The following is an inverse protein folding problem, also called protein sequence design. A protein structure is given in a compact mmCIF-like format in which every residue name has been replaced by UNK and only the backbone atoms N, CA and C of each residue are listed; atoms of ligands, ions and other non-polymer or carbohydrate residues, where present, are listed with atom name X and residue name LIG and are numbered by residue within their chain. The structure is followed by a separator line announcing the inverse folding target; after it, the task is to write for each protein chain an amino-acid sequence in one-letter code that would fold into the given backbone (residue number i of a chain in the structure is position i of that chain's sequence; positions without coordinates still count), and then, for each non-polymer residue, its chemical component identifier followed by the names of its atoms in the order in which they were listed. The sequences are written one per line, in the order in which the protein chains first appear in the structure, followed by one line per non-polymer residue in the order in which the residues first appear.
data_IF_844212399441
#
_entry.id   IF_844212399441
#
_cell.length_a   1.000
_cell.length_b   1.000
_cell.length_c   1.000
_cell.angle_alpha   90.00
_cell.angle_beta   90.00
_cell.angle_gamma   90.00
#
_symmetry.space_group_name_H-M   'P 1'
#
loop_
_entity.id
_entity.type
_entity.pdbx_description
1 polymer ?
#
# COMPACT_ATOMS: atom_id res chain seq x y z
N UNK A 1 -35.38 12.97 7.41
CA UNK A 1 -34.68 12.51 6.33
C UNK A 1 -34.15 11.02 6.88
N UNK A 2 -35.08 9.93 6.05
CA UNK A 2 -34.12 8.92 6.49
C UNK A 2 -33.10 8.19 5.07
N UNK A 3 -32.40 8.30 5.19
CA UNK A 3 -31.61 7.68 4.18
C UNK A 3 -31.78 5.95 3.83
N UNK A 4 -32.22 5.46 2.69
CA UNK A 4 -32.54 3.83 2.39
C UNK A 4 -31.36 3.23 2.06
N UNK A 5 -29.57 3.82 2.62
CA UNK A 5 -28.49 2.49 2.37
C UNK A 5 -29.44 1.18 3.38
N UNK A 6 -29.29 0.12 2.50
CA UNK A 6 -29.56 -1.03 3.08
C UNK A 6 -31.04 -1.01 3.52
N UNK A 7 -31.81 -0.65 3.31
CA UNK A 7 -33.04 -0.77 4.02
C UNK A 7 -33.30 -0.42 5.65
N UNK A 8 -32.42 0.04 6.22
CA UNK A 8 -32.13 0.53 7.63
C UNK A 8 -33.05 2.32 7.83
N UNK A 9 -34.14 2.18 8.36
CA UNK A 9 -34.80 3.31 8.90
C UNK A 9 -34.30 4.07 10.15
N UNK A 10 -33.71 3.02 11.23
CA UNK A 10 -33.52 3.36 12.05
C UNK A 10 -32.97 4.86 12.88
N UNK A 11 -32.11 5.77 12.02
CA UNK A 11 -31.20 6.78 12.27
C UNK A 11 -31.82 7.78 11.37
N UNK A 12 -33.39 8.72 11.66
CA UNK A 12 -33.95 9.67 10.68
C UNK A 12 -33.07 11.12 11.53
N UNK A 13 -32.51 11.67 10.45
CA UNK A 13 -32.10 13.09 10.64
C UNK A 13 -32.99 14.03 10.72
N UNK A 14 -33.47 14.61 11.81
CA UNK A 14 -34.09 15.88 12.01
C UNK A 14 -33.92 16.74 11.60
N UNK A 15 -34.15 17.77 10.79
CA UNK A 15 -34.20 19.98 10.63
C UNK A 15 -35.16 20.30 11.42
N UNK A 16 -35.37 21.07 12.22
CA UNK A 16 -36.10 22.36 12.98
C UNK A 16 -36.12 23.19 12.40
N UNK A 17 -37.42 23.55 11.59
CA UNK A 17 -37.36 24.99 11.40
C UNK A 17 -37.63 25.88 12.10
N UNK A 18 -38.70 25.54 13.53
CA UNK A 18 -38.76 26.59 14.59
C UNK A 18 -37.99 26.04 15.63
N UNK A 19 -37.91 26.65 16.69
CA UNK A 19 -37.36 27.21 18.05
C UNK A 19 -38.03 26.57 19.19
N UNK A 20 -39.55 25.80 18.53
CA UNK A 20 -40.58 25.03 19.60
C UNK A 20 -40.45 23.72 19.21
N UNK A 21 -39.75 23.49 18.49
CA UNK A 21 -39.80 22.10 17.59
C UNK A 21 -39.10 21.25 18.89
N UNK A 22 -40.08 20.03 19.48
CA UNK A 22 -38.61 18.48 19.65
C UNK A 22 -39.15 17.55 19.01
N UNK A 23 -37.38 17.61 19.26
CA UNK A 23 -37.09 16.18 18.02
C UNK A 23 -37.89 14.63 18.10
N UNK A 24 -37.98 14.60 19.01
CA UNK A 24 -38.52 13.39 20.14
C UNK A 24 -40.58 13.17 19.22
N UNK A 25 -41.08 14.29 18.85
CA UNK A 25 -41.85 14.15 18.39
C UNK A 25 -42.33 13.22 16.74
N UNK A 26 -40.92 13.43 16.09
CA UNK A 26 -40.96 13.20 14.70
C UNK A 26 -40.07 11.77 14.45
N UNK A 27 -39.60 11.05 15.71
CA UNK A 27 -38.95 10.13 15.11
C UNK A 27 -39.51 8.85 16.60
N UNK A 28 -40.65 8.78 16.76
CA UNK A 28 -41.82 8.11 17.35
C UNK A 28 -42.25 6.56 16.38
N UNK A 29 -42.31 5.64 16.72
CA UNK A 29 -42.69 4.37 16.40
C UNK A 29 -43.48 4.43 15.16
N UNK A 30 -44.77 6.06 15.39
CA UNK A 30 -45.13 5.66 14.24
C UNK A 30 -44.76 6.40 12.84
N UNK A 31 -44.25 7.39 13.12
CA UNK A 31 -43.24 8.03 12.12
C UNK A 31 -42.43 6.86 11.59
N UNK A 32 -42.04 6.53 12.23
CA UNK A 32 -41.19 4.98 11.78
C UNK A 32 -41.54 4.03 10.61
N UNK A 33 -43.09 3.97 11.21
CA UNK A 33 -44.18 3.13 10.44
C UNK A 33 -44.38 3.45 9.24
N UNK A 34 -44.66 4.74 9.37
CA UNK A 34 -45.01 5.63 7.75
C UNK A 34 -43.59 5.69 6.95
N UNK A 35 -42.91 5.96 7.42
CA UNK A 35 -41.41 5.60 6.69
C UNK A 35 -40.98 4.96 5.92
N UNK A 36 -41.39 3.18 6.50
CA UNK A 36 -41.17 2.22 6.15
C UNK A 36 -41.97 1.91 5.21
N UNK A 37 -43.44 2.32 5.19
CA UNK A 37 -44.62 1.52 4.35
C UNK A 37 -43.71 2.65 3.09
N UNK A 38 -43.35 4.07 2.93
CA UNK A 38 -43.09 4.64 1.87
C UNK A 38 -41.85 4.07 1.07
N UNK A 39 -40.94 3.35 2.06
CA UNK A 39 -39.77 2.87 1.58
C UNK A 39 -40.56 1.55 0.48
N UNK A 40 -41.55 0.35 1.32
CA UNK A 40 -41.69 -1.04 0.68
C UNK A 40 -42.81 -0.07 -0.34
N UNK A 41 -43.73 0.58 -0.88
CA UNK A 41 -44.65 1.06 -1.24
C UNK A 41 -44.42 1.24 -2.61
N UNK A 42 -43.54 2.43 -2.32
CA UNK A 42 -43.11 3.83 -3.17
C UNK A 42 -44.56 4.75 -3.66
N UNK A 43 -45.41 4.88 -2.57
CA UNK A 43 -46.49 5.69 -2.29
C UNK A 43 -46.04 6.66 -0.99
N UNK A 44 -47.11 7.79 -0.94
CA UNK A 44 -46.65 8.86 0.18
C UNK A 44 -47.87 8.11 0.70
N UNK A 45 -47.07 8.23 2.26
CA UNK A 45 -47.69 8.06 3.50
C UNK A 45 -47.80 9.17 4.89
N UNK A 46 -48.25 9.02 5.85
CA UNK A 46 -48.81 10.03 7.01
C UNK A 46 -49.58 10.49 6.86
N UNK A 47 -49.62 11.72 7.78
CA UNK A 47 -50.04 13.12 7.90
C UNK A 47 -50.66 13.51 6.41
N UNK A 48 -52.28 13.96 6.56
CA UNK A 48 -52.78 14.44 5.52
C UNK A 48 -53.17 13.07 4.17
N UNK A 49 -52.91 12.30 4.80
CA UNK A 49 -53.07 10.63 3.65
C UNK A 49 -53.80 10.10 4.33
N UNK A 50 -54.45 8.85 3.55
CA UNK A 50 -55.18 8.15 3.58
C UNK A 50 -54.83 6.67 4.40
N UNK A 51 -53.57 6.61 4.20
CA UNK A 51 -52.66 5.81 4.98
C UNK A 51 -51.76 6.12 5.80
N UNK A 52 -51.85 5.73 7.27
CA UNK A 52 -51.05 6.11 8.74
C UNK A 52 -50.96 7.38 8.82
N UNK A 53 -52.54 7.95 8.91
CA UNK A 53 -53.08 9.32 8.77
C UNK A 53 -52.47 9.87 10.21
N UNK A 54 -52.17 8.91 11.31
CA UNK A 54 -52.23 9.52 12.47
C UNK A 54 -50.24 9.82 12.90
N UNK A 55 -49.37 9.54 11.70
CA UNK A 55 -48.16 10.15 11.95
C UNK A 55 -48.25 11.77 11.97
N UNK A 56 -47.37 12.18 12.60
CA UNK A 56 -47.12 14.00 12.32
C UNK A 56 -46.78 14.19 11.14
N UNK A 57 -45.57 13.73 10.25
CA UNK A 57 -45.60 13.98 9.06
C UNK A 57 -45.84 13.73 7.90
N UNK A 58 -45.83 14.33 6.93
CA UNK A 58 -46.17 13.74 5.47
C UNK A 58 -45.02 12.93 5.05
N UNK A 59 -45.26 11.62 4.90
CA UNK A 59 -43.78 10.78 4.34
C UNK A 59 -43.47 11.11 2.72
N UNK A 60 -42.85 11.40 2.10
CA UNK A 60 -42.14 11.00 0.56
C UNK A 60 -40.74 10.46 -0.18
N UNK A 61 -41.17 9.66 -1.06
CA UNK A 61 -39.91 8.95 -1.27
C UNK A 61 -38.75 9.75 -2.32
N UNK A 62 -37.71 10.10 -1.85
CA UNK A 62 -36.71 10.27 -2.71
C UNK A 62 -36.18 9.51 -3.66
N UNK A 63 -36.97 9.41 -5.03
CA UNK A 63 -36.78 8.31 -6.03
C UNK A 63 -36.18 9.11 -7.32
N UNK A 64 -35.61 8.13 -8.45
CA UNK A 64 -35.00 8.04 -9.49
C UNK A 64 -35.11 6.65 -9.76
N UNK A 65 -35.49 6.78 -11.08
CA UNK A 65 -36.01 5.60 -12.08
C UNK A 65 -36.07 4.28 -11.50
N UNK A 66 -37.09 4.45 -10.58
CA UNK A 66 -37.82 2.92 -9.75
C UNK A 66 -37.39 3.19 -8.69
N UNK A 67 -35.72 3.69 -8.20
CA UNK A 67 -34.46 3.16 -6.83
C UNK A 67 -35.28 4.26 -5.97
N UNK A 68 -35.13 4.37 -4.96
CA UNK A 68 -35.25 4.79 -3.55
C UNK A 68 -34.36 5.07 -2.75
N UNK A 69 -33.65 6.48 -3.20
CA UNK A 69 -32.63 6.79 -2.09
C UNK A 69 -32.91 7.32 -1.16
N UNK A 70 -34.18 7.95 -0.37
CA UNK A 70 -33.71 8.29 0.79
C UNK A 70 -35.85 8.58 1.32
N UNK A 71 -36.27 9.03 2.13
CA UNK A 71 -37.60 9.32 2.85
C UNK A 71 -37.13 10.20 3.25
N UNK A 72 -38.23 11.17 2.28
CA UNK A 72 -38.62 12.58 3.50
C UNK A 72 -39.70 12.85 4.56
N UNK A 73 -39.93 13.26 5.77
CA UNK A 73 -41.07 12.85 6.38
C UNK A 73 -40.76 14.94 6.77
N UNK A 74 -42.31 15.26 6.41
CA UNK A 74 -42.35 16.60 6.52
C UNK A 74 -43.47 17.11 7.46
N UNK A 75 -43.48 18.02 8.71
CA UNK A 75 -44.49 18.37 9.52
C UNK A 75 -45.30 19.33 8.38
N UNK A 76 -46.75 18.94 9.17
CA UNK A 76 -47.49 19.54 8.19
C UNK A 76 -48.74 20.18 9.18
N UNK A 77 -48.69 20.22 10.38
CA UNK A 77 -49.39 20.65 11.55
C UNK A 77 -50.77 20.45 10.44
N UNK A 78 -51.50 19.15 10.30
CA UNK A 78 -53.08 19.27 10.19
C UNK A 78 -53.18 19.36 8.85
N UNK A 79 -52.57 20.57 8.16
CA UNK A 79 -53.32 20.96 7.13
C UNK A 79 -52.84 20.32 5.79
N UNK A 80 -53.16 19.85 4.53
CA UNK A 80 -53.08 19.52 3.12
C UNK A 80 -52.08 20.33 2.66
N UNK A 81 -50.76 20.00 1.95
CA UNK A 81 -50.04 20.99 1.62
C UNK A 81 -51.28 21.46 0.22
N UNK A 82 -50.80 22.55 -0.35
CA UNK A 82 -51.64 23.32 -0.89
C UNK A 82 -51.13 22.74 -2.93
N UNK A 83 -51.82 22.93 -4.03
CA UNK A 83 -51.24 22.31 -5.19
C UNK A 83 -49.52 22.88 -5.53
N UNK A 84 -49.64 24.07 -5.26
CA UNK A 84 -48.20 25.21 -5.30
C UNK A 84 -47.26 24.09 -4.56
N UNK A 85 -47.39 24.46 -3.27
CA UNK A 85 -46.52 23.31 -2.22
C UNK A 85 -46.20 21.92 -2.58
N UNK A 86 -46.92 21.20 -2.69
CA UNK A 86 -47.01 19.77 -3.53
C UNK A 86 -46.04 19.61 -4.49
N UNK A 87 -45.96 20.70 -5.41
CA UNK A 87 -45.18 20.76 -6.92
C UNK A 87 -43.81 21.37 -6.52
N UNK A 88 -43.80 22.11 -5.86
CA UNK A 88 -42.35 22.52 -5.06
C UNK A 88 -41.69 21.53 -4.73
N UNK A 89 -42.29 20.65 -3.46
CA UNK A 89 -41.70 19.19 -3.07
C UNK A 89 -41.17 18.59 -3.80
N UNK A 90 -42.22 18.07 -4.53
CA UNK A 90 -41.84 17.38 -5.71
C UNK A 90 -40.62 18.01 -6.58
N UNK A 91 -40.34 18.83 -6.83
CA UNK A 91 -39.30 19.25 -7.79
C UNK A 91 -38.39 19.48 -6.90
N UNK A 92 -38.64 19.55 -5.33
CA UNK A 92 -36.95 19.83 -4.89
C UNK A 92 -36.38 18.10 -4.32
N UNK A 93 -37.66 17.28 -4.07
CA UNK A 93 -37.48 15.95 -4.08
C UNK A 93 -36.92 15.33 -5.53
N UNK A 94 -37.06 15.51 -6.48
CA UNK A 94 -36.69 15.70 -7.83
C UNK A 94 -35.02 15.68 -7.56
N UNK A 95 -34.74 16.94 -8.23
CA UNK A 95 -33.13 17.42 -7.68
C UNK A 95 -32.51 16.76 -6.99
N UNK A 96 -33.07 16.88 -5.38
CA UNK A 96 -32.26 15.58 -4.49
C UNK A 96 -32.09 14.39 -5.18
N UNK A 97 -32.92 13.49 -5.56
CA UNK A 97 -32.90 12.46 -5.98
C UNK A 97 -31.94 12.31 -7.32
N UNK A 98 -31.86 12.82 -8.05
CA UNK A 98 -30.55 13.31 -9.37
C UNK A 98 -29.24 13.40 -8.78
N UNK A 99 -28.84 14.14 -7.80
CA UNK A 99 -27.96 14.61 -7.18
C UNK A 99 -27.59 13.08 -6.09
N UNK A 100 -28.12 12.32 -5.39
CA UNK A 100 -27.85 11.50 -5.01
C UNK A 100 -27.90 9.90 -6.12
N UNK A 101 -28.56 10.01 -7.07
CA UNK A 101 -27.93 9.05 -7.48
C UNK A 101 -26.30 9.53 -8.70
N UNK A 102 -26.18 10.54 -8.79
CA UNK A 102 -24.93 10.98 -9.64
C UNK A 102 -23.94 10.93 -8.45
N UNK A 103 -24.18 10.92 -7.33
CA UNK A 103 -23.21 10.52 -6.70
C UNK A 103 -22.77 8.81 -6.17
N UNK A 104 -24.03 8.40 -6.27
CA UNK A 104 -23.86 6.81 -6.04
C UNK A 104 -22.96 6.43 -7.61
N UNK A 105 -23.74 7.25 -8.71
CA UNK A 105 -22.81 6.56 -9.75
C UNK A 105 -20.95 6.92 -10.03
N UNK A 106 -20.76 7.68 -9.71
CA UNK A 106 -19.36 8.64 -9.26
C UNK A 106 -18.99 7.94 -8.75
N UNK A 107 -19.18 7.17 -7.45
CA UNK A 107 -18.75 6.30 -6.64
C UNK A 107 -18.40 4.88 -7.06
N UNK A 108 -19.37 4.58 -7.54
CA UNK A 108 -19.58 3.16 -8.24
C UNK A 108 -17.74 3.20 -9.65
N UNK A 109 -17.78 4.40 -10.35
CA UNK A 109 -17.36 4.61 -10.99
C UNK A 109 -15.90 4.73 -10.69
N UNK A 110 -15.42 4.97 -9.40
CA UNK A 110 -14.45 5.37 -9.30
C UNK A 110 -13.40 3.74 -8.30
N UNK A 111 -14.57 3.89 -7.50
CA UNK A 111 -14.44 1.68 -7.20
C UNK A 111 -14.24 0.92 -8.37
N UNK A 112 -14.81 1.15 -9.55
CA UNK A 112 -14.74 0.55 -10.62
C UNK A 112 -13.10 1.00 -11.49
N UNK A 113 -12.62 2.04 -11.71
CA UNK A 113 -11.34 2.41 -12.11
C UNK A 113 -10.09 2.02 -10.99
N UNK A 114 -10.46 2.10 -9.56
CA UNK A 114 -9.52 1.55 -9.14
C UNK A 114 -9.08 0.09 -9.12
N UNK A 115 -10.22 -0.74 -8.90
CA UNK A 115 -10.43 -2.35 -9.36
C UNK A 115 -9.59 -2.29 -10.93
N UNK A 116 -9.85 -1.84 -11.54
CA UNK A 116 -9.47 -1.85 -13.32
C UNK A 116 -7.36 -1.36 -13.59
N UNK A 117 -7.46 -0.65 -12.65
CA UNK A 117 -5.96 -0.22 -12.58
C UNK A 117 -5.16 -1.25 -11.80
N UNK A 118 -5.88 -2.01 -10.27
CA UNK A 118 -5.30 -3.04 -10.14
C UNK A 118 -5.35 -3.85 -10.87
N UNK A 119 -5.72 -4.46 -11.61
CA UNK A 119 -5.96 -5.38 -12.35
C UNK A 119 -4.66 -5.15 -13.73
N UNK A 120 -4.37 -4.33 -14.01
CA UNK A 120 -3.68 -3.43 -15.20
C UNK A 120 -2.57 -3.97 -14.31
N UNK A 121 -2.45 -3.62 -13.60
CA UNK A 121 -1.26 -3.32 -12.55
C UNK A 121 -0.60 -5.45 -12.34
N UNK A 122 -1.53 -5.66 -11.55
CA UNK A 122 -1.16 -7.22 -11.86
C UNK A 122 -0.78 -7.53 -13.36
N UNK A 123 -1.68 -7.59 -14.44
CA UNK A 123 -1.22 -8.46 -15.92
C UNK A 123 0.37 -7.55 -16.11
N UNK A 124 0.65 -6.31 -16.24
CA UNK A 124 2.20 -5.92 -16.18
C UNK A 124 2.75 -6.54 -15.69
N UNK A 125 2.88 -6.63 -13.82
CA UNK A 125 3.57 -7.52 -13.29
C UNK A 125 4.06 -8.95 -13.86
N UNK A 126 2.83 -9.75 -13.89
CA UNK A 126 3.19 -10.92 -14.84
C UNK A 126 3.55 -10.90 -15.85
N UNK A 127 3.29 -9.60 -16.99
CA UNK A 127 4.16 -9.92 -18.31
C UNK A 127 5.95 -9.58 -18.07
N UNK A 128 6.43 -8.36 -16.71
CA UNK A 128 7.46 -8.22 -16.92
C UNK A 128 8.51 -9.17 -15.94
N UNK A 129 7.85 -10.01 -14.77
CA UNK A 129 8.20 -11.40 -14.52
C UNK A 129 8.31 -12.13 -15.50
N UNK A 130 7.41 -12.95 -16.53
CA UNK A 130 7.93 -13.72 -17.04
C UNK A 130 9.11 -13.28 -17.84
N UNK A 131 9.18 -12.10 -18.63
CA UNK A 131 10.28 -11.63 -19.62
C UNK A 131 11.57 -12.01 -18.64
N UNK A 132 11.71 -11.38 -17.66
CA UNK A 132 12.81 -11.41 -16.69
C UNK A 132 12.99 -12.78 -16.07
N UNK A 133 12.53 -13.53 -15.62
CA UNK A 133 12.73 -15.07 -15.60
C UNK A 133 13.33 -15.66 -17.29
N UNK A 134 12.84 -15.56 -18.03
CA UNK A 134 12.94 -16.47 -19.92
C UNK A 134 14.59 -16.12 -19.64
N UNK A 135 14.95 -14.70 -19.13
CA UNK A 135 16.26 -14.49 -19.53
C UNK A 135 17.46 -15.46 -19.31
N UNK A 136 17.49 -15.41 -17.97
CA UNK A 136 18.30 -16.59 -17.15
C UNK A 136 18.64 -18.09 -17.55
N UNK A 137 17.26 -18.01 -17.74
CA UNK A 137 16.69 -19.19 -17.65
C UNK A 137 17.83 -19.88 -19.40
N UNK A 138 17.01 -19.20 -20.07
CA UNK A 138 17.67 -19.00 -21.63
C UNK A 138 19.18 -19.31 -21.25
N UNK A 139 20.03 -18.17 -20.64
CA UNK A 139 21.77 -18.39 -20.32
C UNK A 139 21.65 -19.66 -19.99
N UNK A 140 21.37 -19.97 -18.36
CA UNK A 140 21.54 -21.27 -18.20
C UNK A 140 21.08 -22.38 -19.14
N UNK A 141 20.27 -22.27 -19.87
CA UNK A 141 20.03 -23.65 -20.81
C UNK A 141 20.97 -23.80 -22.09
N UNK A 142 21.72 -22.00 -22.32
CA UNK A 142 22.54 -22.19 -23.31
C UNK A 142 24.08 -22.32 -23.28
N UNK A 143 24.55 -21.75 -21.98
CA UNK A 143 25.54 -22.19 -21.52
C UNK A 143 25.69 -23.57 -20.61
N UNK A 144 24.68 -24.40 -20.38
CA UNK A 144 24.86 -25.83 -20.08
C UNK A 144 24.71 -26.83 -21.52
N UNK A 145 24.30 -26.20 -22.25
CA UNK A 145 23.89 -26.74 -23.80
C UNK A 145 25.69 -26.64 -24.60
N UNK A 146 26.63 -25.71 -24.27
CA UNK A 146 27.33 -25.37 -25.37
C UNK A 146 28.39 -26.31 -23.82
N UNK A 147 28.49 -26.14 -22.75
CA UNK A 147 29.37 -27.20 -22.06
C UNK A 147 28.72 -29.28 -22.75
N UNK A 148 27.82 -29.21 -22.64
CA UNK A 148 27.48 -30.71 -22.75
C UNK A 148 27.45 -30.92 -24.82
N UNK A 149 27.69 -30.64 -25.79
CA UNK A 149 28.17 -30.14 -26.55
C UNK A 149 29.24 -30.21 -27.28
N UNK A 150 30.31 -29.44 -26.83
CA UNK A 150 31.17 -29.47 -27.05
C UNK A 150 32.92 -28.89 -25.53
N UNK A 151 32.08 -29.21 -24.37
CA UNK A 151 33.05 -29.48 -23.58
C UNK A 151 34.19 -29.58 -23.54
N UNK A 152 34.50 -30.92 -23.99
CA UNK A 152 36.21 -31.54 -24.16
C UNK A 152 36.94 -30.65 -24.95
N UNK A 153 36.52 -29.85 -26.14
CA UNK A 153 37.02 -29.11 -26.69
C UNK A 153 37.59 -27.50 -26.15
N UNK A 154 36.74 -27.40 -24.86
CA UNK A 154 36.72 -25.80 -24.14
C UNK A 154 38.00 -25.47 -23.56
N UNK A 155 38.57 -24.53 -23.57
CA UNK A 155 39.38 -24.22 -22.42
C UNK A 155 38.61 -24.05 -20.71
N UNK A 156 39.65 -24.53 -19.76
CA UNK A 156 39.31 -24.31 -18.58
C UNK A 156 39.31 -23.20 -18.41
N UNK A 157 39.23 -21.95 -18.62
CA UNK A 157 39.03 -21.12 -18.16
C UNK A 157 37.88 -20.45 -18.79
N UNK A 158 37.10 -21.25 -20.04
CA UNK A 158 35.76 -20.89 -20.67
C UNK A 158 35.03 -21.68 -19.70
N UNK A 159 35.19 -23.11 -19.75
CA UNK A 159 34.71 -23.70 -18.62
C UNK A 159 34.14 -23.27 -17.50
N UNK A 160 35.45 -22.74 -16.76
CA UNK A 160 35.05 -22.07 -15.71
C UNK A 160 34.37 -20.85 -15.61
N UNK A 161 34.24 -20.31 -16.19
CA UNK A 161 33.50 -19.06 -16.94
C UNK A 161 31.50 -19.03 -16.99
N UNK A 162 31.21 -20.35 -17.90
CA UNK A 162 30.18 -21.33 -18.05
C UNK A 162 29.97 -21.55 -16.81
N UNK A 163 30.34 -22.34 -16.34
CA UNK A 163 30.05 -22.52 -14.50
C UNK A 163 29.61 -21.80 -14.12
N UNK A 164 30.70 -20.28 -13.86
CA UNK A 164 29.94 -19.14 -13.21
C UNK A 164 28.89 -18.28 -13.28
N UNK A 165 28.76 -18.63 -14.64
CA UNK A 165 27.55 -17.60 -15.32
C UNK A 165 26.30 -18.64 -14.89
N UNK A 166 25.97 -19.53 -15.49
CA UNK A 166 25.01 -20.31 -14.68
C UNK A 166 24.50 -20.79 -13.04
N UNK A 167 25.65 -20.38 -12.43
CA UNK A 167 25.70 -20.37 -10.69
C UNK A 167 25.40 -18.74 -10.66
N UNK A 168 25.88 -18.18 -11.11
CA UNK A 168 25.41 -16.65 -10.64
C UNK A 168 23.92 -16.19 -11.47
N UNK A 169 23.08 -16.80 -12.41
CA UNK A 169 22.35 -16.61 -12.99
C UNK A 169 20.81 -17.52 -12.25
N UNK A 170 21.29 -18.58 -11.72
CA UNK A 170 20.68 -19.11 -10.58
C UNK A 170 21.00 -18.71 -9.50
N UNK A 171 21.29 -18.39 -8.68
CA UNK A 171 20.95 -17.48 -7.84
C UNK A 171 20.44 -16.35 -7.57
N UNK A 172 20.78 -15.64 -9.22
CA UNK A 172 19.50 -14.23 -9.07
C UNK A 172 18.01 -14.73 -9.15
N UNK A 173 17.86 -15.87 -10.33
CA UNK A 173 16.17 -16.40 -9.96
C UNK A 173 15.84 -16.56 -8.61
N UNK A 174 16.88 -17.73 -7.88
CA UNK A 174 16.55 -17.68 -6.22
C UNK A 174 15.81 -16.63 -6.30
N UNK A 175 16.55 -15.55 -5.96
CA UNK A 175 17.03 -14.17 -4.98
C UNK A 175 15.47 -13.64 -5.43
N UNK A 176 15.11 -13.66 -6.91
CA UNK A 176 13.98 -12.93 -7.99
C UNK A 176 12.43 -13.83 -7.50
N UNK A 177 12.45 -15.12 -7.15
CA UNK A 177 11.11 -16.24 -6.45
C UNK A 177 10.93 -15.32 -4.94
N UNK A 178 11.93 -16.10 -4.24
CA UNK A 178 11.99 -15.29 -2.97
C UNK A 178 11.70 -13.40 -2.55
N UNK A 179 12.09 -12.76 -3.15
CA UNK A 179 11.90 -11.43 -3.26
C UNK A 179 10.12 -11.19 -3.98
N UNK A 180 9.35 -12.26 -4.72
CA UNK A 180 8.16 -12.26 -5.42
C UNK A 180 7.42 -13.17 -3.98
N UNK A 181 7.79 -13.73 -3.51
CA UNK A 181 7.53 -14.34 -2.73
C UNK A 181 6.96 -14.03 -1.55
N UNK A 182 7.62 -12.90 -0.97
CA UNK A 182 7.92 -11.57 0.43
C UNK A 182 6.61 -10.68 0.05
N UNK A 183 7.02 -10.15 -1.07
CA UNK A 183 5.92 -9.12 -1.80
C UNK A 183 4.61 -9.64 -1.48
N UNK A 184 4.36 -11.08 -2.01
CA UNK A 184 2.52 -11.42 -2.35
C UNK A 184 2.23 -12.03 -0.72
N UNK A 185 3.12 -11.84 0.19
CA UNK A 185 2.62 -12.28 1.25
C UNK A 185 2.80 -11.40 1.84
N UNK A 186 2.86 -10.19 2.48
CA UNK A 186 2.97 -8.68 2.78
C UNK A 186 1.33 -8.23 1.79
N UNK A 187 0.90 -8.10 1.08
CA UNK A 187 0.37 -7.64 0.23
C UNK A 187 -1.24 -8.67 0.91
N UNK A 188 -0.98 -9.54 1.10
CA UNK A 188 -1.88 -10.21 1.34
C UNK A 188 -1.99 -10.50 2.87
N UNK A 189 -1.61 -9.66 3.57
CA UNK A 189 -2.07 -9.40 5.06
C UNK A 189 -0.76 -11.25 5.49
N UNK A 190 -0.61 -12.06 5.17
CA UNK A 190 -0.31 -13.24 5.60
C UNK A 190 0.94 -13.57 6.19
N UNK A 191 1.74 -12.22 6.09
CA UNK A 191 3.01 -12.17 6.80
C UNK A 191 2.47 -12.18 7.74
N UNK A 192 3.42 -13.66 8.83
CA UNK A 192 3.50 -13.90 10.28
C UNK A 192 5.20 -13.21 10.68
N UNK A 193 5.42 -11.97 10.93
CA UNK A 193 6.25 -11.97 11.67
C UNK A 193 6.45 -11.88 12.89
N UNK A 194 7.81 -12.60 12.79
CA UNK A 194 8.45 -13.11 14.39
C UNK A 194 9.03 -11.99 14.87
N UNK A 195 8.61 -11.47 15.49
CA UNK A 195 8.97 -9.95 16.65
C UNK A 195 9.43 -10.22 17.46
N UNK A 196 10.93 -10.14 17.94
CA UNK A 196 11.83 -10.18 18.88
C UNK A 196 12.42 -8.81 19.18
N UNK A 197 12.98 -8.78 20.29
CA UNK A 197 14.05 -7.87 20.89
C UNK A 197 15.38 -7.76 20.74
N UNK A 198 16.18 -7.52 19.33
CA UNK A 198 17.32 -8.06 18.54
C UNK A 198 18.50 -7.12 19.07
N UNK A 199 19.63 -7.63 18.81
CA UNK A 199 21.00 -6.45 18.86
C UNK A 199 20.82 -6.19 17.72
N UNK A 200 21.32 -4.63 17.25
CA UNK A 200 21.14 -4.27 15.96
C UNK A 200 22.83 -4.43 15.49
N UNK A 201 23.63 -4.25 16.43
CA UNK A 201 25.17 -4.50 16.02
C UNK A 201 25.18 -6.52 14.93
N UNK A 202 24.48 -7.20 16.00
CA UNK A 202 24.61 -8.88 15.49
C UNK A 202 24.11 -8.47 14.07
N UNK A 203 22.49 -8.03 14.01
CA UNK A 203 22.20 -8.33 12.75
C UNK A 203 22.62 -7.49 11.20
N UNK A 204 23.69 -6.34 11.78
CA UNK A 204 24.24 -5.82 10.70
C UNK A 204 25.31 -6.50 10.25
N UNK A 205 26.08 -7.36 11.27
CA UNK A 205 26.99 -8.43 11.10
C UNK A 205 26.91 -9.61 10.33
N UNK A 206 25.43 -9.66 10.85
CA UNK A 206 25.34 -11.15 10.13
C UNK A 206 24.31 -10.89 8.51
N UNK A 207 24.00 -9.64 8.34
CA UNK A 207 23.75 -8.86 7.00
C UNK A 207 25.29 -8.44 5.81
N UNK A 208 26.06 -8.56 6.35
CA UNK A 208 27.59 -8.11 6.32
C UNK A 208 28.01 -9.57 5.90
N UNK A 209 27.95 -10.53 6.26
CA UNK A 209 28.45 -11.79 5.99
C UNK A 209 27.84 -12.68 4.79
N UNK A 210 26.54 -12.11 4.52
CA UNK A 210 25.81 -12.95 3.03
C UNK A 210 26.01 -11.37 1.94
N UNK A 211 26.75 -10.47 2.06
CA UNK A 211 26.95 -9.65 0.87
C UNK A 211 28.01 -10.30 -0.28
N UNK A 212 27.53 -10.09 -1.06
CA UNK A 212 27.79 -10.10 -2.86
C UNK A 212 29.54 -10.01 -2.90
N UNK A 213 30.53 -11.26 -2.86
CA UNK A 213 31.58 -11.31 -3.28
C UNK A 213 32.35 -9.46 -4.14
N UNK A 214 31.12 -9.35 -4.82
CA UNK A 214 31.67 -7.94 -5.68
C UNK A 214 32.03 -6.80 -4.63
N UNK A 215 31.09 -7.14 -3.52
CA UNK A 215 31.43 -5.46 -2.68
C UNK A 215 32.91 -5.87 -2.05
N UNK A 216 33.70 -6.69 -2.34
CA UNK A 216 35.36 -6.96 -2.06
C UNK A 216 35.72 -5.21 -3.24
N UNK A 217 35.60 -4.71 -3.85
CA UNK A 217 35.57 -3.55 -4.36
C UNK A 217 35.58 -2.47 -4.07
N UNK A 218 34.46 -2.24 -2.73
CA UNK A 218 33.97 -1.30 -1.81
C UNK A 218 34.95 -1.09 -0.79
N UNK A 219 34.99 0.17 0.22
CA UNK A 219 35.08 -0.24 1.30
C UNK A 219 34.03 -0.17 1.64
N UNK A 220 33.77 -1.01 3.28
CA UNK A 220 32.59 -0.74 4.02
C UNK A 220 32.84 -0.36 5.40
N UNK A 221 32.30 0.13 5.87
CA UNK A 221 32.53 0.98 7.32
C UNK A 221 31.41 1.07 7.86
N UNK A 222 31.57 -0.07 9.27
CA UNK A 222 30.29 0.01 10.30
C UNK A 222 30.59 0.91 11.28
N UNK A 223 29.77 1.98 11.63
CA UNK A 223 29.69 2.40 12.71
C UNK A 223 28.64 2.87 13.97
N UNK A 224 29.10 2.08 15.14
CA UNK A 224 28.09 2.13 15.92
C UNK A 224 28.07 3.40 17.21
N UNK A 225 26.97 4.12 17.22
CA UNK A 225 26.93 5.42 18.09
C UNK A 225 26.32 5.10 19.56
N UNK A 226 26.01 3.67 19.54
CA UNK A 226 25.66 2.97 21.12
C UNK A 226 25.37 1.74 20.79
N UNK A 227 26.11 1.59 22.02
CA UNK A 227 26.50 0.28 22.16
C UNK A 227 26.13 -0.87 22.52
N UNK A 228 24.70 -0.76 23.02
CA UNK A 228 23.95 -2.11 23.18
C UNK A 228 22.21 -1.55 22.59
N UNK A 229 22.21 -1.04 21.03
CA UNK A 229 20.89 -0.61 20.58
C UNK A 229 20.30 -1.93 20.14
N UNK A 230 19.20 -2.19 20.75
CA UNK A 230 17.72 -3.28 21.44
C UNK A 230 16.53 -2.71 20.10
N UNK A 231 16.20 -3.12 19.34
CA UNK A 231 15.36 -2.91 18.31
C UNK A 231 14.20 -4.22 18.35
N UNK A 232 12.91 -4.27 17.87
CA UNK A 232 11.63 -4.64 18.04
C UNK A 232 11.96 -5.08 16.75
N UNK A 233 11.97 -6.15 16.42
CA UNK A 233 12.16 -6.97 14.48
C UNK A 233 12.42 -8.71 14.36
N UNK A 234 12.16 -8.82 13.35
CA UNK A 234 11.97 -10.22 12.70
C UNK A 234 13.38 -9.95 12.05
N UNK A 235 14.49 -10.42 12.66
CA UNK A 235 15.96 -10.20 12.58
C UNK A 235 16.38 -10.79 10.88
N UNK A 236 15.73 -11.79 10.15
CA UNK A 236 16.01 -11.80 9.15
C UNK A 236 15.36 -11.58 8.15
N UNK A 237 14.32 -10.53 8.27
CA UNK A 237 13.76 -9.60 6.90
C UNK A 237 14.22 -8.37 7.21
N UNK A 238 14.89 -7.85 8.45
CA UNK A 238 15.77 -6.77 8.35
C UNK A 238 17.20 -6.90 7.91
N UNK A 239 17.73 -8.13 8.35
CA UNK A 239 18.84 -8.71 7.07
C UNK A 239 18.68 -8.13 5.64
N UNK A 240 17.58 -8.93 5.32
CA UNK A 240 17.44 -9.23 4.09
C UNK A 240 16.78 -7.80 3.58
N UNK A 241 16.51 -6.76 4.45
CA UNK A 241 16.50 -5.35 3.88
C UNK A 241 18.08 -4.69 3.81
N UNK A 242 19.11 -4.62 4.45
CA UNK A 242 20.56 -4.39 4.50
C UNK A 242 21.07 -4.82 3.65
N UNK A 243 20.79 -6.15 3.17
CA UNK A 243 21.40 -6.73 2.15
C UNK A 243 21.25 -5.85 0.74
N UNK A 244 20.02 -5.94 0.80
CA UNK A 244 19.29 -4.96 -0.68
C UNK A 244 19.72 -4.54 -0.79
N UNK A 245 19.33 -3.02 0.05
CA UNK A 245 20.28 -1.73 0.16
C UNK A 245 22.34 -1.44 -0.02
N UNK A 246 22.68 -2.13 0.20
CA UNK A 246 24.21 -2.36 0.49
C UNK A 246 24.52 -2.92 -0.60
N UNK A 247 23.22 -4.11 -1.23
CA UNK A 247 23.38 -4.74 -2.43
C UNK A 247 23.53 -3.28 -3.91
N UNK A 248 22.64 -2.73 -3.55
CA UNK A 248 21.75 -1.46 -4.46
C UNK A 248 23.20 -0.51 -4.50
N UNK A 249 23.99 -0.21 -3.48
CA UNK A 249 25.18 0.73 -3.00
C UNK A 249 26.73 0.32 -3.78
N UNK A 250 26.53 -0.92 -3.49
CA UNK A 250 27.79 -1.54 -4.54
C UNK A 250 27.28 -1.89 -5.86
N UNK A 251 26.00 -1.55 -6.33
CA UNK A 251 25.96 -1.70 -7.87
C UNK A 251 25.87 -0.50 -8.72
N UNK A 252 25.25 0.36 -7.44
CA UNK A 252 25.46 1.82 -7.89
C UNK A 252 26.46 2.85 -8.01
N UNK A 253 27.40 2.44 -7.70
CA UNK A 253 28.76 3.08 -7.10
C UNK A 253 29.95 2.39 -7.81
N UNK A 254 31.19 3.56 -8.31
CA UNK A 254 31.96 2.88 -8.97
C UNK A 254 32.98 1.71 -7.92
N UNK A 255 33.64 1.57 -8.56
CA UNK A 255 34.64 0.04 -7.76
C UNK A 255 35.64 1.16 -6.97
N UNK A 256 35.95 0.63 -5.70
CA UNK A 256 36.93 1.69 -5.00
C UNK A 256 35.79 2.64 -4.00
N UNK A 257 34.56 2.90 -4.46
CA UNK A 257 33.70 3.53 -3.24
C UNK A 257 33.36 3.29 -1.97
N UNK A 258 33.22 4.27 -0.72
CA UNK A 258 32.63 3.88 0.32
C UNK A 258 31.20 3.81 0.71
N UNK A 259 31.13 2.95 1.15
CA UNK A 259 29.49 2.77 1.92
C UNK A 259 29.97 2.58 3.81
N UNK A 260 29.14 3.72 4.07
CA UNK A 260 29.01 3.39 5.67
C UNK A 260 27.89 3.23 5.97
N UNK A 261 27.49 2.29 6.86
CA UNK A 261 26.27 2.02 8.07
C UNK A 261 26.55 2.86 9.63
N UNK A 262 25.81 3.30 9.42
CA UNK A 262 25.75 4.02 11.44
C UNK A 262 24.71 3.46 11.76
N UNK A 263 24.70 2.82 12.76
CA UNK A 263 23.28 2.72 14.13
C UNK A 263 23.37 3.37 15.15
N UNK A 264 22.44 4.25 15.63
CA UNK A 264 22.42 5.17 16.47
C UNK A 264 20.57 5.01 17.22
N UNK A 265 20.50 4.97 18.55
CA UNK A 265 19.31 5.30 19.02
C UNK A 265 18.92 6.89 19.10
N UNK A 266 18.11 7.32 18.44
CA UNK A 266 16.84 8.32 18.38
C UNK A 266 15.53 8.38 19.34
N UNK A 267 15.60 9.11 20.38
CA UNK A 267 14.44 8.68 21.49
C UNK A 267 14.13 7.17 21.63
N UNK A 268 12.85 6.87 21.00
CA UNK A 268 12.28 5.45 21.05
C UNK A 268 12.30 4.72 19.77
N UNK A 269 13.64 5.18 18.89
CA UNK A 269 13.39 5.13 17.76
C UNK A 269 14.96 4.43 17.50
N UNK A 270 15.33 3.10 16.77
CA UNK A 270 16.46 2.82 16.53
C UNK A 270 16.86 3.30 15.42
N UNK A 271 17.63 3.37 14.51
CA UNK A 271 17.88 4.17 13.16
C UNK A 271 19.38 3.32 12.68
N UNK A 272 19.57 2.74 11.71
CA UNK A 272 19.98 2.53 10.77
C UNK A 272 20.30 3.59 9.51
N UNK A 273 21.50 4.05 9.28
CA UNK A 273 21.83 5.11 7.72
C UNK A 273 23.02 4.23 6.85
N UNK A 274 22.69 3.69 5.75
CA UNK A 274 23.51 3.29 4.92
C UNK A 274 23.77 4.22 3.73
N UNK A 275 25.17 4.92 4.28
CA UNK A 275 25.18 5.98 3.08
C UNK A 275 26.63 5.24 1.90
N UNK A 276 26.17 5.89 0.67
CA UNK A 276 27.35 5.68 -0.04
C UNK A 276 28.29 7.19 -0.61
N UNK A 277 28.90 7.15 -1.31
CA UNK A 277 29.68 8.64 -1.72
C UNK A 277 29.42 8.28 -3.75
N UNK A 278 28.41 7.64 -4.24
CA UNK A 278 28.07 7.55 -5.51
C UNK A 278 27.45 8.77 -6.09
N UNK A 279 27.01 8.80 -7.08
CA UNK A 279 26.08 9.81 -7.88
C UNK A 279 24.70 10.42 -7.43
N UNK A 280 24.41 9.81 -6.14
CA UNK A 280 23.09 10.05 -5.63
C UNK A 280 21.95 9.97 -6.70
N UNK A 281 20.91 10.45 -5.64
CA UNK A 281 19.59 9.94 -6.48
C UNK A 281 18.39 11.38 -6.59
N UNK A 282 18.25 11.61 -7.87
CA UNK A 282 18.03 12.71 -8.75
C UNK A 282 16.48 12.70 -7.90
N UNK A 283 16.24 14.27 -7.17
CA UNK A 283 15.10 14.49 -6.04
C UNK A 283 13.87 14.36 -6.77
N UNK A 284 13.37 14.22 -8.54
CA UNK A 284 12.39 13.59 -9.05
C UNK A 284 11.78 12.11 -8.64
N UNK A 285 12.90 11.50 -8.45
CA UNK A 285 13.11 10.23 -8.53
C UNK A 285 13.13 9.51 -6.84
N UNK A 286 13.06 10.35 -5.97
CA UNK A 286 13.12 9.88 -4.36
C UNK A 286 11.95 9.17 -4.33
N UNK A 287 11.17 9.68 -4.26
CA UNK A 287 9.46 9.49 -4.09
C UNK A 287 9.52 7.77 -4.48
N UNK A 288 10.02 7.73 -6.13
CA UNK A 288 9.58 6.70 -6.61
C UNK A 288 10.11 5.34 -6.69
N UNK A 289 11.27 5.22 -5.93
CA UNK A 289 12.55 4.57 -5.83
C UNK A 289 12.00 3.46 -5.04
N UNK A 290 11.05 3.60 -4.24
CA UNK A 290 10.12 2.56 -3.62
C UNK A 290 9.25 1.52 -3.70
N UNK A 291 8.48 2.19 -5.15
CA UNK A 291 7.37 2.03 -5.95
C UNK A 291 8.13 0.34 -6.66
N UNK A 292 7.29 -0.36 -6.58
CA UNK A 292 7.58 -1.46 -7.52
C UNK A 292 7.81 -1.49 -8.73
N UNK A 293 8.64 -2.66 -9.27
CA UNK A 293 9.01 -2.26 -11.19
C UNK A 293 9.59 -0.93 -10.91
N UNK A 294 9.92 0.19 -10.18
CA UNK A 294 11.22 1.54 -10.42
C UNK A 294 12.38 1.06 -10.95
N UNK A 295 12.56 1.43 -12.05
CA UNK A 295 14.46 0.89 -12.20
C UNK A 295 14.76 2.46 -12.84
N UNK A 296 15.62 3.70 -12.28
CA UNK A 296 16.25 4.38 -12.71
C UNK A 296 16.40 4.65 -14.13
N UNK A 297 16.87 5.43 -14.75
CA UNK A 297 17.25 5.75 -16.67
C UNK A 297 18.91 5.49 -16.11
N UNK A 298 19.71 5.36 -15.37
CA UNK A 298 20.61 5.06 -15.23
C UNK A 298 21.60 4.61 -16.21
N UNK A 299 22.11 4.81 -17.32
CA UNK A 299 22.70 4.41 -18.10
C UNK A 299 24.20 3.55 -17.68
N UNK A 300 24.74 3.50 -16.31
CA UNK A 300 25.38 2.78 -15.85
C UNK A 300 25.50 1.52 -15.17
N UNK A 301 23.79 0.80 -14.69
CA UNK A 301 23.82 -0.14 -14.16
C UNK A 301 23.86 -1.51 -15.88
N UNK A 302 24.17 -2.29 -15.50
CA UNK A 302 23.91 -3.35 -16.58
C UNK A 302 22.20 -3.74 -16.41
N UNK A 303 21.34 -3.09 -16.64
CA UNK A 303 19.95 -3.19 -16.79
C UNK A 303 19.09 -4.15 -17.34
N UNK A 304 20.14 -5.10 -16.98
CA UNK A 304 19.80 -6.78 -17.18
C UNK A 304 19.27 -7.49 -16.27
N UNK A 305 19.93 -6.55 -15.01
CA UNK A 305 19.43 -7.73 -13.80
C UNK A 305 18.54 -6.94 -12.57
N UNK A 306 17.86 -6.16 -12.87
CA UNK A 306 16.97 -4.98 -11.93
C UNK A 306 15.37 -4.95 -12.19
N UNK A 307 14.78 -5.69 -11.31
CA UNK A 307 13.77 -5.92 -11.36
C UNK A 307 12.59 -4.15 -10.99
N UNK A 308 13.41 -3.50 -9.61
CA UNK A 308 12.87 -2.67 -9.69
C UNK A 308 11.81 -3.60 -8.30
N UNK A 309 11.98 -4.59 -7.45
CA UNK A 309 11.23 -5.29 -6.68
C UNK A 309 12.48 -4.78 -5.29
N UNK A 310 13.43 -4.57 -4.72
CA UNK A 310 14.58 -5.08 -3.72
C UNK A 310 13.99 -3.89 -2.68
N UNK A 311 13.82 -2.35 -3.09
CA UNK A 311 13.72 -1.17 -2.53
C UNK A 311 12.27 -1.41 -2.30
N UNK A 312 11.11 -1.83 -3.16
CA UNK A 312 10.00 -1.85 -2.60
C UNK A 312 9.61 -3.21 -1.84
N UNK A 313 10.30 -4.04 -1.49
CA UNK A 313 10.45 -5.32 -0.56
C UNK A 313 11.15 -4.66 0.57
N UNK A 314 11.94 -3.68 0.80
CA UNK A 314 12.47 -2.73 1.80
C UNK A 314 10.98 -1.92 2.36
N UNK A 315 10.76 -1.11 1.63
CA UNK A 315 9.48 -0.40 2.13
C UNK A 315 8.49 -1.51 2.99
N UNK A 316 8.10 -2.22 2.44
CA UNK A 316 6.70 -3.18 2.94
C UNK A 316 7.38 -3.76 3.86
N UNK A 317 8.67 -4.75 3.95
CA UNK A 317 8.89 -5.19 5.58
C UNK A 317 8.71 -3.98 6.57
N UNK A 318 9.91 -2.94 6.20
CA UNK A 318 9.84 -1.79 7.53
C UNK A 318 8.59 -1.33 7.44
N UNK A 319 7.99 -0.95 6.86
CA UNK A 319 6.01 -0.89 7.49
C UNK A 319 5.47 -1.93 7.95
N UNK A 320 5.65 -2.87 7.25
CA UNK A 320 4.98 -4.15 8.78
C UNK A 320 5.60 -4.17 10.10
N UNK A 321 7.46 -3.71 9.89
CA UNK A 321 7.81 -3.49 11.76
C UNK A 321 7.39 -2.08 12.69
N UNK A 322 6.38 -1.13 11.81
CA UNK A 322 6.01 0.12 11.88
C UNK A 322 7.47 0.65 11.68
N UNK A 323 7.80 0.65 11.20
CA UNK A 323 9.15 1.27 10.85
C UNK A 323 8.85 2.41 10.33
N UNK A 324 9.73 3.15 9.49
CA UNK A 324 9.96 3.80 7.86
C UNK A 324 11.06 3.95 7.42
N UNK A 325 11.02 3.90 6.31
CA UNK A 325 12.31 4.12 5.53
C UNK A 325 12.28 5.41 4.22
N UNK A 326 13.32 6.04 4.12
CA UNK A 326 13.36 7.06 3.37
C UNK A 326 15.00 7.52 2.93
N UNK A 327 15.07 8.48 1.72
CA UNK A 327 16.62 8.57 1.82
C UNK A 327 16.80 9.90 1.30
N UNK A 328 18.12 10.18 1.03
CA UNK A 328 18.51 11.39 1.60
C UNK A 328 19.57 11.47 0.59
N UNK A 329 20.50 12.51 0.48
CA UNK A 329 21.54 13.25 -0.46
C UNK A 329 22.74 12.87 0.71
N UNK A 330 23.42 12.53 0.04
CA UNK A 330 24.97 12.51 0.78
C UNK A 330 26.01 13.39 0.53
N UNK A 331 26.62 13.95 1.78
CA UNK A 331 27.37 14.91 0.99
C UNK A 331 28.75 14.52 1.06
N UNK A 332 29.99 15.14 0.00
CA UNK A 332 29.56 16.02 -1.23
C UNK A 332 28.50 14.81 -2.41
N UNK A 333 28.67 13.98 -2.18
CA UNK A 333 27.80 13.17 -3.35
C UNK A 333 27.61 11.54 -2.71
N UNK A 334 26.63 11.24 -3.00
CA UNK A 334 26.33 10.31 -2.86
C UNK A 334 24.62 9.89 -2.29
N UNK A 335 24.06 8.94 -1.58
CA UNK A 335 22.61 8.88 -1.45
C UNK A 335 22.90 8.14 0.17
N UNK A 336 21.93 8.40 1.12
CA UNK A 336 21.56 7.96 2.48
C UNK A 336 20.33 7.20 2.68
N UNK A 337 20.08 5.85 2.59
CA UNK A 337 18.88 5.46 3.33
C UNK A 337 18.95 5.35 4.65
N UNK A 338 18.14 5.81 5.19
CA UNK A 338 17.96 5.97 6.45
C UNK A 338 16.35 4.98 6.62
N UNK A 339 16.70 3.77 7.66
CA UNK A 339 15.28 3.16 8.37
C UNK A 339 15.39 3.40 9.67
N UNK A 340 14.05 3.41 10.01
CA UNK A 340 13.52 3.39 11.75
C UNK A 340 13.20 2.57 12.10
N UNK A 341 13.28 2.12 13.42
CA UNK A 341 12.43 1.04 13.67
C UNK A 341 12.43 0.81 15.41
N UNK A 342 11.14 0.54 16.25
CA UNK A 342 10.91 0.53 17.33
C UNK A 342 12.06 0.05 17.94
N UNK A 343 12.95 0.73 18.91
CA UNK A 343 13.18 0.63 19.64
C UNK A 343 13.08 -0.28 21.38
N UNK A 344 14.07 -0.93 21.93
CA UNK A 344 13.58 -1.68 23.03
C UNK A 344 14.64 -1.03 24.44
N UNK A 345 13.73 -1.12 25.09
CA UNK A 345 14.57 -0.57 26.63
C UNK A 345 15.85 -1.64 27.15
N UNK A 346 16.73 -1.62 27.18
CA UNK A 346 17.24 -3.09 27.86
C UNK A 346 16.70 -2.19 29.60
N UNK A 347 15.65 -3.42 30.30
CA UNK A 347 15.54 -3.10 31.66
C UNK A 347 16.99 -3.71 32.31
N UNK A 348 17.69 -2.29 33.08
CA UNK A 348 18.51 -2.41 33.79
C UNK A 348 17.89 -2.86 34.78
N UNK A 349 18.09 -4.19 35.58
CA UNK A 349 18.20 -4.73 36.52
C UNK A 349 19.47 -4.38 37.27
N UNK A 350 19.17 -3.33 38.55
CA UNK A 350 20.16 -3.18 39.37
C UNK A 350 20.17 -3.63 40.16
#
# INVERSE_FOLDING_TARGET
FYTAENGDLSHPQVFLCTEHGRQENYISKTEQAAAAWVLKNNKRAGASTATLSNANCLYLAVRMNGTVFGIVGIAIDGMPLEAFENSIVLSILGECALAMENEKIAKEKEEAAVLAKNEQLRANLLRSISHDLRTPLTSISGNANILLASGDSLSSEKKKQLYSDIYDDSLWLINLVENLLAVTRIEDGTMKLRISAELMEEVIAEALRHINRQSRAHQITVIQEDDLLLAKMDARLIIQVIINIVDNAVKYTPKGSLITITSKKEGKTAVIEIADNGPGIPDETKSKIFDMFFTGNNKIADSRRSLGLGLALCKSIISAHNGKICVFDNKPNGAVFRITLPAEEVPIHE
#
